data_IF_958238921325
#
_entry.id   IF_958238921325
#
_cell.length_a   1.000
_cell.length_b   1.000
_cell.length_c   1.000
_cell.angle_alpha   90.00
_cell.angle_beta   90.00
_cell.angle_gamma   90.00
#
_symmetry.space_group_name_H-M   'P 1'
#
loop_
_entity.id
_entity.type
_entity.pdbx_description
1 polymer ?
#
# COMPACT_ATOMS: atom_id res chain seq x y z
N UNK A 1 -23.22 14.61 11.85
CA UNK A 1 -22.30 12.68 11.28
C UNK A 1 -20.86 13.11 11.95
N UNK A 2 -20.32 12.44 12.02
CA UNK A 2 -18.70 11.90 12.41
C UNK A 2 -17.98 12.09 10.49
N UNK A 3 -17.55 13.08 10.69
CA UNK A 3 -16.43 13.06 9.79
C UNK A 3 -15.81 11.66 9.19
N UNK A 4 -15.42 11.05 8.00
CA UNK A 4 -15.15 10.29 7.83
C UNK A 4 -13.68 10.97 7.69
N UNK A 5 -12.76 9.03 8.55
CA UNK A 5 -11.41 9.69 8.54
C UNK A 5 -10.63 8.24 7.47
N UNK A 6 -9.72 8.82 6.87
CA UNK A 6 -9.18 8.10 5.70
C UNK A 6 -7.55 8.34 6.27
N UNK A 7 -6.61 6.95 6.14
CA UNK A 7 -4.97 7.33 6.36
C UNK A 7 -5.13 6.76 4.86
N UNK A 8 -4.17 7.20 4.58
CA UNK A 8 -3.15 6.91 3.30
C UNK A 8 -2.01 6.63 3.68
N UNK A 9 -1.24 5.43 3.87
CA UNK A 9 -0.63 4.57 3.94
C UNK A 9 1.36 4.08 2.73
N UNK A 10 1.76 4.43 3.36
CA UNK A 10 2.72 4.57 2.29
C UNK A 10 2.70 5.80 0.78
N UNK A 11 3.86 5.79 0.02
CA UNK A 11 3.71 6.53 -0.98
C UNK A 11 4.49 6.27 -1.98
N UNK A 12 4.23 6.71 -3.19
CA UNK A 12 4.73 6.08 -4.55
C UNK A 12 4.33 7.31 -5.45
N UNK A 13 5.45 7.81 -6.24
CA UNK A 13 5.47 9.19 -7.04
C UNK A 13 4.04 10.15 -6.77
N UNK A 14 3.97 10.74 -5.34
CA UNK A 14 3.08 11.66 -5.13
C UNK A 14 1.80 11.29 -5.29
N UNK A 15 1.39 9.81 -5.41
CA UNK A 15 -0.15 9.36 -5.42
C UNK A 15 -0.78 9.68 -3.95
N UNK A 16 -0.14 9.36 -3.16
CA UNK A 16 -1.29 9.27 -1.88
C UNK A 16 -1.16 11.09 -1.78
N UNK A 17 -0.57 11.44 -1.81
CA UNK A 17 -0.01 13.44 -1.74
C UNK A 17 -1.32 13.69 -2.40
N UNK A 18 -1.49 13.33 -3.70
CA UNK A 18 -2.05 14.09 -4.32
C UNK A 18 -3.53 13.81 -4.28
N UNK A 19 -4.22 12.21 -4.14
CA UNK A 19 -5.67 11.84 -3.66
C UNK A 19 -5.60 12.12 -1.93
N UNK A 20 -4.59 12.47 -1.41
CA UNK A 20 -5.21 13.71 -0.27
C UNK A 20 -5.49 14.91 -0.35
N UNK A 21 -4.99 15.62 -1.06
CA UNK A 21 -5.41 17.02 -1.90
C UNK A 21 -6.81 16.52 -2.13
N UNK A 22 -7.14 15.97 -3.19
CA UNK A 22 -8.56 15.75 -4.18
C UNK A 22 -9.77 15.36 -2.65
N UNK A 23 -9.36 14.65 -1.96
CA UNK A 23 -10.56 14.39 -0.85
C UNK A 23 -10.27 15.41 0.11
N UNK A 24 -9.10 15.93 0.65
CA UNK A 24 -9.22 17.02 1.72
C UNK A 24 -10.18 18.15 0.65
N UNK A 25 -10.49 18.29 -0.53
CA UNK A 25 -11.22 19.41 -1.21
C UNK A 25 -12.50 19.04 -0.76
N UNK A 26 -12.89 17.51 -0.97
CA UNK A 26 -14.53 16.75 -0.57
C UNK A 26 -14.71 17.24 0.85
N UNK A 27 -14.00 17.75 1.83
CA UNK A 27 -14.62 17.53 3.08
C UNK A 27 -14.48 16.31 3.63
N UNK A 28 -13.27 15.45 3.55
CA UNK A 28 -12.97 14.42 4.15
C UNK A 28 -11.65 14.42 4.93
N UNK A 29 -11.80 13.32 5.64
CA UNK A 29 -10.32 14.35 6.93
C UNK A 29 -9.56 12.72 6.68
N UNK A 30 -8.75 13.23 6.06
CA UNK A 30 -7.33 12.54 5.65
C UNK A 30 -6.14 12.63 6.22
N UNK A 31 -5.35 11.94 6.61
CA UNK A 31 -4.12 11.46 7.16
C UNK A 31 -2.91 10.84 6.09
N UNK A 32 -2.15 11.59 5.50
CA UNK A 32 -0.95 10.75 5.09
C UNK A 32 -0.05 10.61 5.55
N UNK A 33 0.62 9.18 5.73
CA UNK A 33 1.92 8.64 6.18
C UNK A 33 2.59 8.14 5.34
N UNK A 34 4.11 8.50 5.56
CA UNK A 34 4.79 7.79 4.90
C UNK A 34 6.15 8.02 5.29
N UNK A 35 7.14 6.83 4.55
CA UNK A 35 8.56 7.71 4.81
C UNK A 35 9.59 8.14 3.66
N UNK A 36 8.32 8.95 3.06
CA UNK A 36 8.95 9.63 1.31
C UNK A 36 8.83 8.23 0.09
N UNK A 37 9.54 8.71 -0.80
CA UNK A 37 9.57 7.89 -1.79
C UNK A 37 10.88 8.07 -2.76
N UNK A 38 11.94 7.36 -1.63
CA UNK A 38 13.85 7.47 -1.57
C UNK A 38 13.87 9.05 -1.63
N UNK A 39 14.85 9.53 -3.09
CA UNK A 39 15.23 11.13 -2.70
C UNK A 39 14.39 12.08 -2.84
N UNK A 40 12.93 11.42 -3.43
CA UNK A 40 12.04 12.48 -3.81
C UNK A 40 11.01 12.78 -1.81
N UNK A 41 11.49 14.26 -1.03
CA UNK A 41 10.58 14.26 -0.44
C UNK A 41 9.52 15.01 -0.40
N UNK A 42 8.46 13.83 -0.51
CA UNK A 42 7.23 13.73 -0.26
C UNK A 42 7.04 13.55 1.45
N UNK A 43 6.35 15.11 1.61
CA UNK A 43 5.83 15.62 2.45
C UNK A 43 5.08 14.97 3.40
N UNK A 44 4.41 14.01 4.65
CA UNK A 44 3.60 13.46 4.88
C UNK A 44 2.74 14.34 6.27
N UNK A 45 1.97 13.77 7.12
CA UNK A 45 1.47 14.01 8.53
C UNK A 45 1.81 13.80 9.20
N UNK A 46 1.88 11.97 9.19
CA UNK A 46 2.90 11.04 9.47
C UNK A 46 4.27 10.62 9.13
N UNK A 47 5.27 11.05 9.88
CA UNK A 47 6.78 10.17 8.83
C UNK A 47 7.58 10.36 10.12
N UNK A 48 8.00 8.89 8.75
CA UNK A 48 9.35 7.86 9.65
C UNK A 48 10.84 8.38 8.99
N UNK A 49 10.25 9.02 7.90
CA UNK A 49 11.48 8.96 7.18
C UNK A 49 13.25 9.52 7.97
N UNK A 50 14.03 8.92 7.14
CA UNK A 50 15.33 8.82 7.81
C UNK A 50 15.97 10.33 7.21
N UNK A 51 16.97 11.12 7.90
CA UNK A 51 17.86 11.71 7.48
C UNK A 51 19.04 11.25 7.17
N UNK A 52 19.57 10.42 7.59
CA UNK A 52 20.71 9.61 7.21
C UNK A 52 20.81 8.88 6.69
N UNK A 53 22.36 8.67 5.83
CA UNK A 53 22.18 7.24 4.42
C UNK A 53 22.65 6.27 5.59
N UNK A 54 22.51 5.07 4.73
CA UNK A 54 22.82 3.19 5.00
C UNK A 54 22.80 3.02 6.60
N UNK A 55 23.49 2.35 6.92
CA UNK A 55 23.13 1.56 8.01
C UNK A 55 22.33 2.31 9.25
N UNK A 56 23.25 3.71 9.25
CA UNK A 56 22.58 4.92 10.11
C UNK A 56 20.96 5.16 9.65
N UNK A 57 21.04 5.28 8.76
CA UNK A 57 19.68 5.49 8.25
C UNK A 57 18.60 4.53 8.45
N UNK A 58 18.91 3.53 8.06
CA UNK A 58 18.19 2.25 8.61
C UNK A 58 17.61 2.25 10.20
N UNK A 59 18.44 2.46 10.93
CA UNK A 59 17.93 2.26 12.26
C UNK A 59 17.29 3.57 12.45
N UNK A 60 17.72 4.98 12.22
CA UNK A 60 16.72 5.76 12.15
C UNK A 60 15.24 6.08 11.86
N UNK A 61 15.07 5.39 10.57
CA UNK A 61 13.67 5.17 10.06
C UNK A 61 12.71 4.44 11.14
N UNK A 62 13.78 3.07 11.42
CA UNK A 62 13.10 2.22 12.24
C UNK A 62 12.76 2.77 13.79
N UNK A 63 13.76 3.40 14.42
CA UNK A 63 13.30 4.60 15.84
C UNK A 63 12.19 5.53 15.45
N UNK A 64 11.88 6.27 14.54
CA UNK A 64 11.36 7.20 13.89
C UNK A 64 9.60 6.57 13.38
N UNK A 65 9.49 5.10 12.73
CA UNK A 65 8.65 3.92 12.95
C UNK A 65 8.40 4.07 14.22
N UNK A 66 8.91 3.57 15.07
CA UNK A 66 8.66 3.25 16.48
C UNK A 66 7.78 4.54 17.32
N UNK A 67 8.15 5.22 17.11
CA UNK A 67 7.44 6.60 17.60
C UNK A 67 6.35 6.75 16.97
N UNK A 68 5.64 6.31 15.32
CA UNK A 68 4.38 6.98 15.11
C UNK A 68 3.35 5.85 14.70
N UNK A 69 4.05 4.46 14.74
CA UNK A 69 3.33 3.51 14.13
C UNK A 69 2.20 3.56 15.04
N UNK A 70 2.08 3.66 16.23
CA UNK A 70 0.60 3.84 16.89
C UNK A 70 -0.59 4.74 16.84
N UNK A 71 -0.02 5.22 15.67
CA UNK A 71 -0.88 6.52 14.91
C UNK A 71 -1.76 6.07 14.06
N UNK A 72 -1.22 4.91 13.48
CA UNK A 72 -2.07 4.16 12.46
C UNK A 72 -3.46 2.95 12.85
N UNK A 73 -3.98 3.53 13.31
CA UNK A 73 -5.58 2.92 14.27
C UNK A 73 -6.60 3.77 14.27
N UNK A 74 -7.92 3.53 14.22
CA UNK A 74 -9.02 3.82 14.52
C UNK A 74 -9.65 5.08 12.63
N UNK A 75 -9.26 4.81 11.80
CA UNK A 75 -9.80 5.36 10.66
C UNK A 75 -10.85 4.23 9.65
N UNK A 76 -11.92 4.75 9.72
CA UNK A 76 -12.79 4.07 8.75
C UNK A 76 -11.86 3.54 7.41
N UNK A 77 -11.49 4.47 6.85
CA UNK A 77 -10.56 3.84 5.95
C UNK A 77 -9.23 3.80 5.61
N UNK A 78 -8.64 2.46 5.58
CA UNK A 78 -6.97 2.65 5.08
C UNK A 78 -6.37 2.29 3.84
N UNK A 79 -6.12 3.02 2.99
CA UNK A 79 -5.46 2.91 1.70
C UNK A 79 -4.00 2.84 1.63
N UNK A 80 -3.19 0.98 1.42
CA UNK A 80 -2.23 0.91 1.69
C UNK A 80 -1.55 1.21 0.35
N UNK A 81 -0.50 1.72 -0.20
CA UNK A 81 0.48 1.43 -1.04
C UNK A 81 0.96 0.30 -1.51
N UNK A 82 1.42 -0.50 -0.98
CA UNK A 82 1.49 -1.78 -1.49
C UNK A 82 1.77 -2.73 -0.01
N UNK A 83 1.79 -4.25 -0.29
CA UNK A 83 2.01 -5.17 0.35
C UNK A 83 3.13 -5.37 1.43
N UNK A 84 3.87 -4.51 1.01
CA UNK A 84 5.33 -3.60 2.01
C UNK A 84 5.65 -2.29 1.91
N UNK A 85 5.74 -1.82 3.27
CA UNK A 85 5.45 -0.59 3.37
C UNK A 85 6.46 -0.04 4.63
N UNK A 86 6.78 -1.15 5.45
CA UNK A 86 8.17 -1.36 6.57
C UNK A 86 9.00 -2.44 6.39
N UNK A 87 10.33 -2.56 6.97
CA UNK A 87 11.17 -3.41 6.74
C UNK A 87 10.68 -4.41 6.73
N UNK A 88 11.26 -5.51 6.30
CA UNK A 88 10.91 -7.10 6.10
C UNK A 88 11.75 -7.67 6.94
N UNK A 89 12.86 -7.31 7.41
CA UNK A 89 13.96 -8.01 8.50
C UNK A 89 12.55 -7.81 9.45
N UNK A 90 12.88 -9.40 10.94
CA UNK A 90 12.78 -9.67 11.74
C UNK A 90 10.81 -9.59 11.75
N UNK A 91 10.22 -9.66 10.44
CA UNK A 91 9.05 -9.58 10.66
C UNK A 91 8.33 -8.45 10.90
N UNK A 92 9.02 -7.19 10.46
CA UNK A 92 8.36 -6.14 11.12
C UNK A 92 7.31 -5.05 10.37
N UNK A 93 7.40 -5.56 8.88
CA UNK A 93 6.18 -5.46 8.01
C UNK A 93 5.15 -6.33 8.59
N UNK A 94 5.64 -7.48 8.76
CA UNK A 94 3.78 -8.06 9.33
C UNK A 94 3.65 -7.72 10.55
N UNK A 95 4.22 -7.97 11.47
CA UNK A 95 3.64 -6.83 12.71
C UNK A 95 2.87 -5.75 12.38
N UNK A 96 3.99 -4.84 11.84
CA UNK A 96 3.30 -3.59 11.59
C UNK A 96 1.61 -3.84 11.00
N UNK A 97 2.05 -3.96 9.83
CA UNK A 97 0.46 -4.76 8.90
C UNK A 97 -0.94 -5.22 9.34
N UNK A 98 -0.23 -6.55 10.34
CA UNK A 98 -1.45 -6.87 11.20
C UNK A 98 -1.95 -6.08 12.02
N UNK A 99 -1.12 -5.14 12.63
CA UNK A 99 -1.41 -3.92 13.53
C UNK A 99 -2.84 -3.00 12.99
N UNK A 100 -2.32 -2.23 11.59
CA UNK A 100 -2.80 -1.72 10.81
C UNK A 100 -4.32 -2.23 10.54
N UNK A 101 -4.37 -3.39 9.84
CA UNK A 101 -5.28 -4.41 9.01
C UNK A 101 -6.38 -4.44 10.68
N UNK A 102 -5.73 -5.20 12.20
CA UNK A 102 -6.97 -5.24 12.93
C UNK A 102 -7.35 -3.93 13.82
N UNK A 103 -7.39 -2.85 13.80
CA UNK A 103 -7.20 -1.25 14.27
C UNK A 103 -8.21 -0.49 13.58
N UNK A 104 -8.73 -1.11 12.10
CA UNK A 104 -9.54 0.12 11.48
C UNK A 104 -9.82 -0.58 10.96
N UNK A 105 -11.18 0.35 9.82
CA UNK A 105 -12.63 -0.40 9.71
C UNK A 105 -12.36 -1.66 8.27
N UNK A 106 -12.00 -0.44 7.41
CA UNK A 106 -11.93 -0.81 5.71
C UNK A 106 -10.78 -0.56 5.46
N UNK A 107 -9.71 -1.93 4.95
CA UNK A 107 -8.44 -2.15 4.38
C UNK A 107 -8.64 -1.86 2.66
N UNK A 108 -8.03 -0.90 2.24
CA UNK A 108 -7.60 -1.32 0.50
C UNK A 108 -6.33 -1.25 0.48
N UNK A 109 -5.93 -2.02 -0.90
CA UNK A 109 -4.45 -2.55 -1.32
C UNK A 109 -4.77 -1.81 -2.27
N UNK A 110 -3.94 -0.87 -2.94
CA UNK A 110 -3.41 -0.12 -4.48
C UNK A 110 -2.91 -1.30 -5.15
N UNK A 111 -2.72 -1.13 -6.54
CA UNK A 111 -1.94 -2.00 -7.48
C UNK A 111 -1.35 -0.74 -8.18
N UNK A 112 -0.16 -0.70 -7.45
CA UNK A 112 -0.02 1.00 -7.89
C UNK A 112 1.79 0.07 -7.97
N UNK A 113 2.12 -0.20 -8.58
CA UNK A 113 3.49 -0.90 -8.64
C UNK A 113 4.24 -2.37 -7.95
N UNK A 114 5.11 -2.46 -7.75
CA UNK A 114 5.08 -3.09 -6.45
C UNK A 114 5.32 -4.58 -6.93
N UNK A 115 5.70 -4.95 -8.26
CA UNK A 115 5.85 -6.34 -8.78
C UNK A 115 6.23 -7.73 -7.32
N UNK A 116 7.66 -7.44 -7.19
CA UNK A 116 8.32 -8.01 -6.58
C UNK A 116 7.78 -8.10 -4.92
N UNK A 117 7.02 -7.50 -4.41
CA UNK A 117 6.43 -7.27 -3.35
C UNK A 117 4.89 -8.00 -2.95
N UNK A 118 4.40 -8.31 -3.98
CA UNK A 118 3.06 -8.66 -4.70
C UNK A 118 2.88 -10.03 -5.44
N UNK A 119 2.29 -10.82 -4.53
CA UNK A 119 2.62 -12.76 -5.12
C UNK A 119 1.75 -12.82 -6.47
N UNK A 120 0.56 -11.78 -6.46
CA UNK A 120 -0.50 -12.17 -7.44
C UNK A 120 0.36 -11.29 -8.62
N UNK A 121 0.61 -10.25 -8.57
CA UNK A 121 1.37 -9.19 -9.99
C UNK A 121 2.81 -10.07 -10.15
N UNK A 122 3.49 -10.12 -9.14
CA UNK A 122 4.46 -11.40 -9.44
C UNK A 122 4.65 -12.54 -10.28
N UNK A 123 3.22 -13.18 -10.42
CA UNK A 123 2.76 -14.41 -10.87
C UNK A 123 2.58 -13.99 -12.34
N UNK A 124 1.50 -12.87 -12.40
CA UNK A 124 1.27 -12.61 -13.92
C UNK A 124 2.06 -12.15 -14.52
N UNK A 125 2.98 -11.25 -13.85
CA UNK A 125 3.99 -10.74 -15.09
C UNK A 125 5.13 -11.54 -15.18
N UNK A 126 5.35 -12.55 -14.36
CA UNK A 126 6.58 -13.59 -15.01
C UNK A 126 6.05 -14.60 -15.88
N UNK A 127 4.37 -14.90 -16.15
CA UNK A 127 4.18 -16.40 -16.59
C UNK A 127 3.17 -16.13 -17.98
N UNK A 128 2.60 -14.60 -17.49
CA UNK A 128 1.07 -14.50 -18.25
C UNK A 128 1.19 -13.27 -19.23
N UNK A 129 2.15 -12.58 -18.86
CA UNK A 129 1.95 -11.15 -19.01
C UNK A 129 3.15 -11.57 -20.56
N UNK A 130 2.41 -10.78 -21.54
CA UNK A 130 3.21 -10.52 -22.83
C UNK A 130 4.55 -10.60 -22.98
N UNK A 131 4.89 -9.71 -22.44
CA UNK A 131 6.35 -9.73 -22.23
C UNK A 131 7.10 -10.37 -20.79
N UNK A 132 6.87 -10.93 -20.74
CA UNK A 132 7.98 -11.94 -19.21
C UNK A 132 9.13 -11.39 -18.70
N UNK A 133 9.66 -11.12 -20.02
CA UNK A 133 11.17 -10.31 -19.91
C UNK A 133 10.92 -8.94 -18.38
N UNK A 134 9.82 -8.36 -18.33
CA UNK A 134 10.12 -7.23 -17.84
C UNK A 134 10.26 -7.54 -16.30
N UNK A 135 9.51 -8.29 -16.01
CA UNK A 135 9.72 -8.94 -14.41
C UNK A 135 11.22 -8.84 -13.80
N UNK A 136 11.88 -9.83 -15.15
CA UNK A 136 13.53 -9.67 -14.54
C UNK A 136 14.28 -8.76 -14.48
N UNK A 137 14.03 -7.78 -15.46
CA UNK A 137 14.21 -6.41 -15.69
C UNK A 137 14.19 -5.39 -13.93
N UNK A 138 12.74 -5.44 -13.68
CA UNK A 138 12.31 -4.84 -12.52
C UNK A 138 13.38 -5.94 -11.37
N UNK A 139 13.49 -7.00 -10.95
CA UNK A 139 13.65 -7.99 -10.18
C UNK A 139 15.56 -7.08 -10.53
N UNK A 140 16.17 -7.06 -11.53
CA UNK A 140 17.55 -6.66 -11.69
C UNK A 140 17.42 -5.24 -10.91
N UNK A 141 16.72 -4.31 -11.13
CA UNK A 141 16.59 -3.28 -10.46
C UNK A 141 16.36 -2.84 -9.17
N UNK A 142 15.55 -3.52 -8.46
CA UNK A 142 15.02 -4.04 -7.25
C UNK A 142 15.90 -4.57 -6.07
N UNK A 143 16.68 -5.75 -7.13
CA UNK A 143 17.03 -6.12 -6.50
C UNK A 143 16.37 -7.76 -5.35
N UNK A 144 15.29 -7.55 -5.29
CA UNK A 144 14.21 -8.01 -4.38
C UNK A 144 13.13 -8.99 -5.72
N UNK A 145 13.15 -10.09 -4.89
CA UNK A 145 12.00 -11.43 -4.94
C UNK A 145 11.03 -11.87 -3.70
N UNK A 146 11.19 -10.87 -3.53
CA UNK A 146 10.23 -11.17 -1.76
C UNK A 146 9.01 -11.78 -1.73
N UNK A 147 7.93 -11.67 -3.33
CA UNK A 147 6.97 -12.14 -3.37
C UNK A 147 6.91 -14.03 -3.69
N UNK A 148 8.02 -14.11 -3.36
CA UNK A 148 8.26 -15.50 -4.05
C UNK A 148 8.98 -16.12 -2.78
N UNK A 149 9.37 -15.43 -2.02
CA UNK A 149 10.27 -15.73 -0.80
C UNK A 149 8.85 -16.92 0.39
N UNK A 150 8.88 -18.01 0.95
CA UNK A 150 7.82 -19.00 1.54
C UNK A 150 7.33 -17.84 2.66
N UNK A 151 7.70 -16.72 3.44
CA UNK A 151 7.57 -15.35 4.21
C UNK A 151 6.22 -14.72 3.50
N UNK A 152 6.78 -14.09 2.46
CA UNK A 152 6.28 -13.43 1.06
C UNK A 152 5.07 -13.89 1.06
N UNK A 153 4.97 -15.01 0.36
CA UNK A 153 3.97 -15.62 0.09
C UNK A 153 2.61 -16.19 1.23
N UNK A 154 3.01 -16.24 2.30
CA UNK A 154 2.31 -16.53 3.40
C UNK A 154 1.61 -15.23 3.79
N UNK A 155 2.14 -13.95 3.47
CA UNK A 155 2.16 -12.63 4.13
C UNK A 155 0.92 -12.00 2.87
N UNK A 156 1.43 -12.44 1.74
CA UNK A 156 0.74 -11.91 0.76
C UNK A 156 -0.54 -12.22 0.49
N UNK A 157 -0.84 -13.67 1.17
CA UNK A 157 -1.96 -14.09 1.43
C UNK A 157 -2.75 -14.10 2.32
N UNK A 158 -2.10 -14.00 3.31
CA UNK A 158 -3.47 -13.40 4.62
C UNK A 158 -3.41 -11.53 4.21
N UNK A 159 -2.90 -10.79 3.79
CA UNK A 159 -3.27 -9.38 3.48
C UNK A 159 -4.15 -9.55 2.49
N UNK A 160 -4.32 -10.65 1.44
CA UNK A 160 -5.64 -10.65 0.43
C UNK A 160 -6.65 -10.99 1.03
N UNK A 161 -6.56 -11.73 1.77
CA UNK A 161 -7.50 -12.69 2.69
C UNK A 161 -7.85 -11.38 3.68
N UNK A 162 -7.30 -10.75 4.14
CA UNK A 162 -7.53 -9.31 5.09
C UNK A 162 -8.37 -8.07 4.21
N UNK A 163 -8.12 -7.97 3.40
CA UNK A 163 -8.62 -6.44 2.86
C UNK A 163 -9.80 -6.70 2.32
N UNK A 164 -10.47 -5.51 2.74
CA UNK A 164 -12.13 -5.00 1.85
C UNK A 164 -11.66 -4.99 0.65
N UNK A 165 -10.61 -4.30 0.13
CA UNK A 165 -10.41 -4.40 -1.54
C UNK A 165 -9.51 -4.15 -2.09
N UNK A 166 -9.37 -4.39 -3.27
CA UNK A 166 -8.49 -4.05 -4.26
C UNK A 166 -8.48 -2.95 -5.56
N UNK A 167 -7.46 -1.73 -5.29
CA UNK A 167 -8.34 -0.81 -6.25
C UNK A 167 -6.62 -0.38 -7.54
N UNK A 168 -6.81 -1.56 -8.52
CA UNK A 168 -5.97 -1.31 -9.82
C UNK A 168 -5.90 0.29 -9.91
N UNK A 169 -4.70 0.66 -10.42
CA UNK A 169 -4.39 1.83 -11.14
C UNK A 169 -4.59 1.57 -12.60
N UNK A 170 -4.14 0.77 -12.69
CA UNK A 170 -4.17 0.31 -14.64
C UNK A 170 -4.45 -0.51 -15.01
N UNK A 171 -4.55 -0.91 -16.28
CA UNK A 171 -5.00 -2.46 -16.56
C UNK A 171 -4.13 -3.57 -16.55
N UNK A 172 -2.75 -3.66 -16.60
CA UNK A 172 -1.62 -4.36 -16.15
C UNK A 172 -2.10 -5.01 -14.51
N UNK A 173 -2.22 -4.41 -13.73
CA UNK A 173 -2.67 -4.11 -12.05
C UNK A 173 -3.83 -4.74 -11.92
N UNK A 174 -4.85 -4.75 -12.93
CA UNK A 174 -6.25 -5.17 -12.70
C UNK A 174 -5.99 -6.75 -13.26
N UNK A 175 -5.65 -7.10 -14.35
CA UNK A 175 -5.90 -8.69 -15.05
C UNK A 175 -5.79 -9.48 -14.08
N UNK A 176 -4.01 -9.75 -13.18
CA UNK A 176 -3.83 -10.65 -12.33
C UNK A 176 -5.08 -10.90 -11.51
N UNK A 177 -5.74 -9.98 -11.05
CA UNK A 177 -6.85 -10.35 -10.29
C UNK A 177 -8.01 -10.23 -10.51
N UNK A 178 -8.34 -9.96 -12.14
CA UNK A 178 -9.54 -10.83 -12.89
C UNK A 178 -9.41 -11.94 -12.76
N UNK A 179 -8.26 -12.50 -13.25
CA UNK A 179 -8.21 -14.16 -13.62
C UNK A 179 -8.37 -14.72 -11.98
N UNK A 180 -7.57 -13.98 -11.14
CA UNK A 180 -8.05 -15.35 -10.13
C UNK A 180 -9.76 -15.34 -9.33
N UNK A 181 -10.27 -14.28 -9.62
CA UNK A 181 -12.01 -14.60 -9.63
C UNK A 181 -11.76 -14.05 -7.95
N UNK A 182 -11.30 -13.31 -7.51
CA UNK A 182 -11.07 -13.19 -6.21
C UNK A 182 -11.94 -12.60 -5.64
N UNK A 183 -12.91 -13.02 -4.60
CA UNK A 183 -14.46 -12.32 -3.71
C UNK A 183 -14.00 -11.14 -3.33
N UNK A 184 -12.74 -10.76 -3.02
CA UNK A 184 -12.60 -9.16 -2.50
C UNK A 184 -12.09 -8.43 -3.64
N UNK A 185 -12.14 -9.18 -4.96
CA UNK A 185 -12.08 -7.47 -6.18
C UNK A 185 -13.40 -6.85 -5.87
N UNK A 186 -13.00 -5.54 -5.35
CA UNK A 186 -14.16 -4.79 -6.00
C UNK A 186 -13.66 -4.21 -7.21
N UNK A 187 -14.62 -4.34 -8.79
CA UNK A 187 -14.50 -3.88 -9.90
C UNK A 187 -14.32 -2.15 -9.37
N UNK A 188 -13.22 -1.63 -9.20
CA UNK A 188 -13.28 -0.22 -9.03
C UNK A 188 -12.06 0.26 -9.04
N UNK A 189 -11.85 1.19 -10.61
CA UNK A 189 -11.56 1.92 -10.84
C UNK A 189 -11.15 3.35 -9.81
N UNK A 190 -9.83 4.00 -9.76
CA UNK A 190 -9.85 5.17 -9.20
C UNK A 190 -10.63 5.83 -9.09
N UNK A 191 -11.23 6.16 -10.26
CA UNK A 191 -12.32 7.48 -10.62
C UNK A 191 -13.73 6.61 -9.17
N UNK A 192 -13.88 5.09 -8.96
CA UNK A 192 -14.49 4.56 -8.01
C UNK A 192 -14.61 4.34 -7.02
N UNK A 193 -13.31 4.86 -5.94
CA UNK A 193 -12.84 5.34 -4.66
C UNK A 193 -13.09 6.35 -4.63
N UNK A 194 -13.32 7.05 -5.39
CA UNK A 194 -14.05 8.51 -5.43
C UNK A 194 -15.52 9.09 -5.09
N UNK A 195 -16.18 7.84 -6.25
CA UNK A 195 -17.28 7.79 -5.68
C UNK A 195 -18.22 7.02 -4.04
N UNK A 196 -16.93 5.95 -3.97
CA UNK A 196 -17.70 5.13 -2.86
C UNK A 196 -17.21 6.03 -2.12
N UNK A 197 -16.13 7.00 -1.48
CA UNK A 197 -15.82 8.58 -0.42
C UNK A 197 -17.19 8.75 -0.75
N UNK A 198 -17.43 9.52 -2.19
CA UNK A 198 -18.83 10.42 -1.96
C UNK A 198 -19.97 9.74 -1.92
N UNK A 199 -20.02 8.78 -2.04
CA UNK A 199 -21.81 7.75 -1.54
C UNK A 199 -21.80 7.76 -0.31
N UNK A 200 -20.89 7.33 0.64
CA UNK A 200 -20.14 6.98 1.89
C UNK A 200 -20.54 8.12 2.80
N UNK A 201 -20.46 9.80 2.26
CA UNK A 201 -20.65 11.18 3.07
C UNK A 201 -22.11 11.59 3.06
N UNK A 202 -23.20 10.53 2.05
CA UNK A 202 -24.42 11.06 1.90
C UNK A 202 -25.13 10.28 2.61
N UNK A 203 -24.84 9.17 3.45
CA UNK A 203 -25.39 8.29 4.40
C UNK A 203 -25.23 8.89 5.87
#
# INVERSE_FOLDING_TARGET
>A
MSIMKVLLLGEFSALHKNLAEGLSHLGIDVTTASSGDGTKAISSDLSWAGKRVGKAGKIERLFNLSKVYKEFKGYDVVQLISPCIFPKELGINKRIMKYVINNNKKIYLVGAGGSTVNTILANFFRNSYKYPQLYQEIVKKTGDKWCFSPTGRRFNKYLHDSITGYIPIMYEYAEPYRELRIQSYVKLFLFQLILILLNMSQI
#
